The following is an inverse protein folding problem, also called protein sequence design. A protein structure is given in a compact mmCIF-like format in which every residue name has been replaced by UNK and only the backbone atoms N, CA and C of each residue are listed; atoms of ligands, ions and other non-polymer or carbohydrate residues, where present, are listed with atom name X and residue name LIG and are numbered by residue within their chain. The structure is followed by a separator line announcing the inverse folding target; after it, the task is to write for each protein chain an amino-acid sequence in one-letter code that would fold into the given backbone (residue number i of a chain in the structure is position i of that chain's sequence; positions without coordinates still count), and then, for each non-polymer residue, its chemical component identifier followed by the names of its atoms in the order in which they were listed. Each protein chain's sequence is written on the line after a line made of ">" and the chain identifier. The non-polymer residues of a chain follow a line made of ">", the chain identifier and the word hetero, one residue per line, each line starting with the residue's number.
data_IF_017386751706
#
_entry.id   IF_017386751706
#
_cell.length_a   1.000
_cell.length_b   1.000
_cell.length_c   1.000
_cell.angle_alpha   90.00
_cell.angle_beta   90.00
_cell.angle_gamma   90.00
#
_symmetry.space_group_name_H-M   'P 1'
#
loop_
_entity.id
_entity.type
_entity.pdbx_description
1 polymer ?
#
# COMPACT_ATOMS: atom_id res chain seq x y z
N UNK A 1 -78.45 -36.15 -3.74
CA UNK A 1 -76.83 -36.87 -4.60
C UNK A 1 -76.08 -35.58 -5.33
N UNK A 2 -76.58 -34.82 -5.48
CA UNK A 2 -75.51 -33.47 -6.47
C UNK A 2 -74.88 -32.38 -5.35
N UNK A 3 -75.74 -32.24 -4.07
CA UNK A 3 -75.10 -31.14 -3.01
C UNK A 3 -74.06 -31.60 -2.65
N UNK A 4 -73.81 -33.16 -2.72
CA UNK A 4 -72.34 -33.64 -1.86
C UNK A 4 -71.00 -33.28 -2.62
N UNK A 5 -71.60 -33.72 -3.88
CA UNK A 5 -70.73 -33.59 -4.95
C UNK A 5 -70.39 -32.30 -5.12
N UNK A 6 -70.55 -31.32 -4.86
CA UNK A 6 -70.22 -29.75 -5.23
C UNK A 6 -69.61 -29.28 -4.21
N UNK A 7 -69.58 -29.66 -2.68
CA UNK A 7 -69.17 -29.40 -1.49
C UNK A 7 -67.75 -29.64 -1.30
N UNK A 8 -67.18 -31.28 -1.74
CA UNK A 8 -66.35 -32.22 -1.78
C UNK A 8 -65.05 -31.25 -2.84
N UNK A 9 -66.01 -30.70 -4.09
CA UNK A 9 -64.97 -30.12 -4.80
C UNK A 9 -64.59 -28.80 -4.29
N UNK A 10 -65.51 -27.93 -4.11
CA UNK A 10 -64.86 -26.61 -3.25
C UNK A 10 -63.62 -26.93 -2.32
N UNK A 11 -64.08 -28.14 -1.66
CA UNK A 11 -62.53 -28.52 -0.05
C UNK A 11 -61.54 -28.98 -1.20
N UNK A 12 -61.45 -29.25 -2.14
CA UNK A 12 -60.27 -29.89 -3.24
C UNK A 12 -59.63 -28.41 -3.71
N UNK A 13 -60.54 -28.07 -4.62
CA UNK A 13 -59.94 -26.37 -4.60
C UNK A 13 -59.50 -25.25 -3.75
N UNK A 14 -59.78 -25.43 -2.36
CA UNK A 14 -59.39 -24.51 -1.73
C UNK A 14 -58.42 -25.26 -1.14
N UNK A 15 -57.65 -26.50 -1.12
CA UNK A 15 -56.60 -27.34 -0.61
C UNK A 15 -55.43 -26.86 -1.85
N UNK A 16 -55.82 -26.99 -2.72
CA UNK A 16 -54.55 -26.90 -4.39
C UNK A 16 -54.41 -25.28 -4.05
N UNK A 17 -55.51 -23.68 -3.86
CA UNK A 17 -54.87 -22.97 -3.60
C UNK A 17 -53.87 -22.58 -2.43
N UNK A 18 -54.11 -23.51 -0.77
CA UNK A 18 -53.68 -23.45 -0.01
C UNK A 18 -52.33 -23.89 -0.28
N UNK A 19 -51.97 -25.24 -0.60
CA UNK A 19 -50.76 -26.06 -1.26
C UNK A 19 -50.03 -24.63 -2.23
N UNK A 20 -50.91 -24.17 -3.47
CA UNK A 20 -50.03 -23.34 -4.22
C UNK A 20 -49.52 -22.07 -3.37
N UNK A 21 -50.12 -21.72 -2.36
CA UNK A 21 -50.24 -20.29 -1.51
C UNK A 21 -48.30 -21.06 -0.60
N UNK A 22 -48.33 -22.31 -0.30
CA UNK A 22 -47.12 -22.98 0.65
C UNK A 22 -46.17 -23.02 -0.70
N UNK A 23 -46.29 -23.23 -1.39
CA UNK A 23 -45.19 -23.36 -2.71
C UNK A 23 -44.82 -22.45 -3.17
N UNK A 24 -45.63 -20.71 -3.02
CA UNK A 24 -44.58 -19.91 -3.58
C UNK A 24 -44.17 -19.42 -2.39
N UNK A 25 -44.60 -19.33 -1.68
CA UNK A 25 -44.02 -18.39 -0.10
C UNK A 25 -42.54 -19.42 -0.04
N UNK A 26 -42.49 -20.79 -0.38
CA UNK A 26 -41.27 -21.52 -0.06
C UNK A 26 -40.47 -20.92 -1.35
N UNK A 27 -41.01 -20.48 -2.65
CA UNK A 27 -40.19 -20.27 -3.43
C UNK A 27 -38.94 -18.69 -3.62
N UNK A 28 -40.38 -18.17 -2.52
CA UNK A 28 -39.81 -16.79 -2.54
C UNK A 28 -38.78 -16.36 -0.92
N UNK A 29 -39.08 -17.00 -0.35
CA UNK A 29 -38.44 -17.30 1.03
C UNK A 29 -36.56 -18.23 0.26
N UNK A 30 -36.65 -18.58 -0.49
CA UNK A 30 -35.55 -19.84 -1.28
C UNK A 30 -34.75 -17.80 -1.86
N UNK A 31 -35.54 -17.34 -2.68
CA UNK A 31 -35.12 -16.22 -3.50
C UNK A 31 -34.62 -15.28 -2.37
N UNK A 32 -35.00 -15.07 -1.67
CA UNK A 32 -35.07 -14.03 -0.49
C UNK A 32 -33.42 -14.25 0.36
N UNK A 33 -33.54 -15.58 0.42
CA UNK A 33 -31.98 -16.20 1.16
C UNK A 33 -31.19 -16.16 0.58
N UNK A 34 -30.92 -16.28 -0.84
CA UNK A 34 -30.22 -16.47 -1.98
C UNK A 34 -29.68 -15.11 -1.89
N UNK A 35 -30.52 -13.94 -2.30
CA UNK A 35 -30.00 -12.62 -2.16
C UNK A 35 -29.45 -11.94 -0.93
N UNK A 36 -30.08 -12.60 0.12
CA UNK A 36 -29.40 -12.28 1.47
C UNK A 36 -28.17 -12.26 1.68
N UNK A 37 -27.80 -13.38 1.01
CA UNK A 37 -26.76 -14.45 1.32
C UNK A 37 -24.91 -13.86 0.25
N UNK A 38 -25.98 -13.73 -0.60
CA UNK A 38 -25.09 -12.54 -1.36
C UNK A 38 -24.44 -10.82 -1.21
N UNK A 39 -25.82 -10.47 -0.31
CA UNK A 39 -25.39 -9.26 -0.18
C UNK A 39 -24.50 -9.25 1.07
N UNK A 40 -24.83 -9.96 1.89
CA UNK A 40 -23.58 -10.58 3.19
C UNK A 40 -22.50 -10.95 2.79
N UNK A 41 -22.43 -11.66 1.98
CA UNK A 41 -20.74 -12.34 1.40
C UNK A 41 -20.22 -10.31 0.66
N UNK A 42 -21.10 -9.73 -0.03
CA UNK A 42 -20.47 -8.33 -0.49
C UNK A 42 -20.12 -7.54 0.15
N UNK A 43 -21.08 -7.09 1.72
CA UNK A 43 -20.47 -6.45 2.69
C UNK A 43 -19.46 -7.07 3.27
N UNK A 44 -19.23 -8.28 3.88
CA UNK A 44 -17.97 -8.97 4.63
C UNK A 44 -16.76 -8.88 3.52
N UNK A 45 -17.00 -9.10 2.41
CA UNK A 45 -15.52 -8.71 1.27
C UNK A 45 -15.40 -7.13 1.34
N UNK A 46 -16.01 -6.25 1.34
CA UNK A 46 -15.96 -5.03 1.25
C UNK A 46 -15.63 -4.54 2.82
N UNK A 47 -15.71 -4.80 3.96
CA UNK A 47 -14.93 -4.41 5.28
C UNK A 47 -13.93 -5.25 5.26
N UNK A 48 -13.53 -6.76 5.00
CA UNK A 48 -12.45 -6.99 4.46
C UNK A 48 -11.31 -6.14 3.76
N UNK A 49 -11.87 -6.30 2.44
CA UNK A 49 -10.86 -4.85 1.92
C UNK A 49 -10.51 -3.38 2.42
N UNK A 50 -11.42 -2.75 3.14
CA UNK A 50 -11.50 -1.61 3.93
C UNK A 50 -10.80 -2.19 5.00
N UNK A 51 -10.48 -3.33 5.97
CA UNK A 51 -9.80 -3.71 6.94
C UNK A 51 -7.96 -3.81 6.58
N UNK A 52 -7.85 -4.31 5.32
CA UNK A 52 -6.72 -4.46 4.35
C UNK A 52 -6.02 -3.39 3.99
N UNK A 53 -6.30 -2.69 3.91
CA UNK A 53 -6.58 -1.02 3.04
C UNK A 53 -6.23 -0.03 4.33
N UNK A 54 -6.89 -0.09 5.44
CA UNK A 54 -6.56 0.57 6.62
C UNK A 54 -4.73 -0.03 6.54
N UNK A 55 -4.86 -1.22 7.01
CA UNK A 55 -3.89 -1.79 7.65
C UNK A 55 -1.97 -1.45 6.66
N UNK A 56 -2.71 -1.71 5.19
CA UNK A 56 -1.54 -1.21 4.12
C UNK A 56 -1.15 0.47 4.91
N UNK A 57 -2.14 0.95 4.54
CA UNK A 57 -1.75 2.82 5.08
C UNK A 57 -1.46 3.08 6.11
N UNK A 58 -1.38 2.09 6.93
CA UNK A 58 -0.61 2.45 8.36
C UNK A 58 0.56 1.96 8.34
N UNK A 59 1.10 0.44 7.92
CA UNK A 59 2.27 -0.05 7.20
C UNK A 59 3.04 0.98 6.54
N UNK A 60 2.53 1.77 5.50
CA UNK A 60 2.98 2.17 4.34
C UNK A 60 3.98 3.87 5.49
N UNK A 61 2.81 4.31 6.01
CA UNK A 61 3.16 5.57 7.09
C UNK A 61 4.14 5.41 8.11
N UNK A 62 4.17 3.98 8.97
CA UNK A 62 5.18 3.76 9.78
C UNK A 62 6.26 3.62 8.69
N UNK A 63 6.64 2.75 8.02
CA UNK A 63 7.77 2.23 7.04
C UNK A 63 8.26 3.55 5.85
N UNK A 64 7.32 4.30 5.65
CA UNK A 64 7.27 5.44 5.14
C UNK A 64 8.93 6.55 5.85
N UNK A 65 8.25 6.46 7.29
CA UNK A 65 9.09 7.07 7.88
C UNK A 65 10.75 6.70 8.39
N UNK A 66 11.35 5.49 8.01
CA UNK A 66 11.82 5.03 7.88
C UNK A 66 12.96 5.87 7.12
N UNK A 67 12.68 6.37 5.69
CA UNK A 67 13.80 6.82 5.17
C UNK A 67 14.19 7.99 5.34
N UNK A 68 13.29 9.15 6.12
CA UNK A 68 13.53 9.99 6.93
C UNK A 68 14.13 10.06 7.89
N UNK A 69 14.36 9.58 8.67
CA UNK A 69 15.18 9.19 10.19
C UNK A 69 16.50 8.80 9.44
N UNK A 70 16.71 7.74 8.44
CA UNK A 70 18.04 8.03 7.74
C UNK A 70 18.80 8.59 6.85
N UNK A 71 17.85 9.30 5.94
CA UNK A 71 18.05 10.57 5.65
C UNK A 71 18.86 11.72 5.87
N UNK A 72 17.98 12.04 7.38
CA UNK A 72 18.07 13.12 8.93
C UNK A 72 19.51 12.60 8.77
N UNK A 73 19.74 10.82 9.49
CA UNK A 73 21.31 10.78 9.78
C UNK A 73 22.27 10.69 9.03
N UNK A 74 22.20 10.24 7.93
CA UNK A 74 22.99 10.49 6.65
C UNK A 74 23.57 11.85 6.53
N UNK A 75 22.65 13.25 6.58
CA UNK A 75 22.96 14.52 6.50
C UNK A 75 23.71 15.29 7.43
N UNK A 76 23.33 15.03 8.69
CA UNK A 76 23.82 15.12 9.32
C UNK A 76 25.67 14.57 10.09
N UNK A 77 25.50 13.64 9.52
CA UNK A 77 27.23 12.69 9.41
C UNK A 77 27.77 13.35 8.00
N UNK A 78 27.60 13.79 6.72
CA UNK A 78 27.68 14.33 5.53
C UNK A 78 28.49 15.80 6.00
N UNK A 79 27.44 16.36 6.96
CA UNK A 79 27.69 17.79 7.51
C UNK A 79 28.74 17.91 8.58
N UNK A 80 29.08 16.90 9.31
CA UNK A 80 29.80 16.29 10.36
C UNK A 80 31.56 16.06 9.18
N UNK A 81 31.23 15.55 8.48
CA UNK A 81 32.64 15.19 7.50
C UNK A 81 32.97 16.13 6.68
N UNK A 82 31.79 17.16 6.09
CA UNK A 82 32.15 18.42 5.08
C UNK A 82 33.05 19.37 6.06
N UNK A 83 32.72 19.23 7.42
CA UNK A 83 33.19 20.11 8.13
C UNK A 83 34.71 19.75 8.65
N UNK A 84 34.87 18.45 8.80
CA UNK A 84 36.36 18.11 9.34
C UNK A 84 37.49 18.25 7.88
N UNK A 85 36.73 17.89 6.37
CA UNK A 85 37.30 17.95 5.07
C UNK A 85 37.60 19.63 5.01
N UNK A 86 36.81 20.65 5.57
CA UNK A 86 36.52 22.05 5.05
C UNK A 86 38.45 22.49 6.22
N UNK A 87 37.99 21.85 7.37
CA UNK A 87 39.33 22.49 8.19
C UNK A 87 40.44 21.35 8.24
N UNK A 88 40.73 20.21 7.88
CA UNK A 88 41.84 19.92 7.19
C UNK A 88 41.93 20.31 5.81
N UNK A 89 41.30 21.27 5.08
CA UNK A 89 41.64 21.66 3.76
C UNK A 89 42.75 23.06 4.61
N UNK A 90 41.67 23.68 5.79
CA UNK A 90 42.38 24.85 5.84
C UNK A 90 43.62 24.56 7.01
N UNK A 91 43.98 23.94 7.39
CA UNK A 91 45.23 23.70 7.96
C UNK A 91 46.34 23.51 6.93
N UNK A 92 46.09 22.28 6.03
CA UNK A 92 46.98 21.73 4.73
C UNK A 92 47.24 23.25 3.39
N UNK A 93 46.26 24.13 3.49
CA UNK A 93 46.56 25.02 2.59
C UNK A 93 47.63 25.54 2.49
N UNK A 94 48.31 25.89 3.56
CA UNK A 94 49.20 27.51 3.76
C UNK A 94 50.69 26.37 2.81
N UNK A 95 50.56 24.88 3.37
CA UNK A 95 51.61 24.10 2.96
C UNK A 95 51.59 23.87 1.44
N UNK A 96 50.52 23.48 1.17
CA UNK A 96 50.03 23.25 -0.12
C UNK A 96 50.25 24.50 -1.07
N UNK A 97 49.95 25.64 -0.68
CA UNK A 97 50.06 26.65 -1.72
C UNK A 97 52.10 26.76 -1.73
N UNK A 98 52.85 26.62 -0.80
CA UNK A 98 53.94 26.79 -0.53
C UNK A 98 54.99 26.02 -1.55
N UNK A 99 54.36 24.70 -0.73
CA UNK A 99 54.83 23.41 -2.15
C UNK A 99 54.48 23.67 -3.36
N UNK A 100 53.22 24.18 -4.05
CA UNK A 100 53.28 24.59 -5.23
C UNK A 100 54.15 25.67 -5.88
N UNK A 101 54.38 27.01 -4.96
CA UNK A 101 54.84 28.07 -5.54
C UNK A 101 56.43 27.90 -5.73
N UNK A 102 56.99 26.55 -4.36
CA UNK A 102 58.25 26.33 -4.70
C UNK A 102 58.45 25.46 -5.55
N UNK A 103 57.66 24.91 -6.21
CA UNK A 103 57.57 23.68 -7.37
C UNK A 103 57.63 24.80 -9.01
N UNK A 104 56.89 25.71 -8.71
CA UNK A 104 56.95 26.52 -9.78
C UNK A 104 58.36 27.33 -10.19
N UNK A 105 58.23 27.72 -8.93
CA UNK A 105 59.93 28.76 -8.59
C UNK A 105 61.05 28.01 -8.76
N UNK A 106 61.04 26.47 -8.72
CA UNK A 106 61.93 25.82 -8.88
C UNK A 106 62.71 25.12 -10.40
N UNK A 107 63.06 26.54 -11.44
CA UNK A 107 63.63 25.96 -12.40
C UNK A 107 64.51 24.99 -12.70
N UNK A 108 64.33 23.94 -12.80
CA UNK A 108 65.49 23.23 -13.32
C UNK A 108 65.50 22.50 -14.46
N UNK A 109 66.60 23.48 -15.57
CA UNK A 109 66.62 23.71 -16.92
C UNK A 109 67.16 22.60 -16.84
N UNK A 110 66.75 21.27 -17.95
CA UNK A 110 67.28 20.45 -18.68
C UNK A 110 67.72 20.86 -20.16
N UNK A 111 69.13 21.03 -20.39
CA UNK A 111 69.37 21.01 -21.91
C UNK A 111 68.85 19.96 -22.71
N UNK A 112 68.22 20.09 -23.85
CA UNK A 112 67.69 19.27 -24.69
C UNK A 112 68.57 18.08 -25.46
N UNK A 113 68.43 16.79 -24.90
CA UNK A 113 69.43 15.77 -25.41
C UNK A 113 68.90 15.86 -26.84
N UNK A 114 70.06 15.59 -27.47
CA UNK A 114 70.10 15.89 -28.91
C UNK A 114 70.04 14.36 -29.48
N UNK A 115 68.78 13.53 -30.11
CA UNK A 115 68.43 12.25 -30.57
C UNK A 115 69.70 12.01 -31.78
#
# INVERSE_FOLDING_TARGET
>A
MAAQNSAGIQTLLEAEKDASKIVQKAREFRTKRVKEARDEAKKEIEEYRAAKEDEFKKFEAEHSQGNKKAEEEADKEAEVKIKEIKEAGSQSQDKVIKDLLRAVFDVKPVPPTRG
#
